data_IF_760938841836
#
_entry.id   IF_760938841836
#
_cell.length_a   1.000
_cell.length_b   1.000
_cell.length_c   1.000
_cell.angle_alpha   90.00
_cell.angle_beta   90.00
_cell.angle_gamma   90.00
#
_symmetry.space_group_name_H-M   'P 1'
#
loop_
_entity.id
_entity.type
_entity.pdbx_description
1 polymer ?
#
# COMPACT_ATOMS: atom_id res chain seq x y z
N UNK A 1 -0.87 19.74 0.87
CA UNK A 1 -0.58 19.07 1.44
C UNK A 1 0.16 17.73 0.60
N UNK A 2 1.53 17.02 0.99
CA UNK A 2 2.04 16.27 0.03
C UNK A 2 1.31 14.87 -0.10
N UNK A 3 0.66 14.65 -1.74
CA UNK A 3 -0.54 13.88 -1.31
C UNK A 3 0.12 12.38 -1.17
N UNK A 4 1.62 12.42 -1.09
CA UNK A 4 2.68 10.83 -0.93
C UNK A 4 2.46 10.94 0.67
N UNK A 5 2.98 11.97 1.36
CA UNK A 5 2.16 12.03 2.78
C UNK A 5 0.83 10.97 3.38
N UNK A 6 0.22 11.83 2.95
CA UNK A 6 -1.62 11.66 2.99
C UNK A 6 -1.69 10.06 2.89
N UNK A 7 -1.28 9.26 1.56
CA UNK A 7 -0.84 8.39 0.80
C UNK A 7 -0.86 6.86 2.30
N UNK A 8 0.72 7.65 2.78
CA UNK A 8 1.46 6.66 3.34
C UNK A 8 1.05 6.67 5.00
N UNK A 9 0.39 8.26 5.51
CA UNK A 9 0.31 7.94 6.85
C UNK A 9 -0.61 7.18 7.90
N UNK A 10 -1.37 6.08 6.74
CA UNK A 10 -1.81 4.98 7.80
C UNK A 10 -0.84 4.06 8.30
N UNK A 11 -0.03 3.51 7.55
CA UNK A 11 1.24 2.76 7.59
C UNK A 11 2.10 3.42 8.96
N UNK A 12 2.22 4.78 8.72
CA UNK A 12 2.99 4.98 9.83
C UNK A 12 2.55 5.38 11.15
N UNK A 13 0.84 5.81 11.09
CA UNK A 13 0.22 5.65 12.63
C UNK A 13 0.12 3.97 12.76
N UNK A 14 0.41 3.53 12.36
CA UNK A 14 0.47 1.71 12.71
C UNK A 14 1.61 1.15 12.64
N UNK A 15 2.82 2.24 12.79
CA UNK A 15 3.72 2.42 13.65
C UNK A 15 5.05 1.34 12.61
N UNK A 16 5.25 1.36 11.54
CA UNK A 16 5.86 0.97 10.24
C UNK A 16 6.91 1.62 10.17
N UNK A 17 8.12 1.32 10.33
CA UNK A 17 8.87 1.86 9.91
C UNK A 17 9.52 2.28 8.55
N UNK A 18 9.79 3.44 7.64
CA UNK A 18 9.75 3.86 6.78
C UNK A 18 10.69 2.76 5.52
N UNK A 19 11.20 2.03 6.20
CA UNK A 19 12.00 0.65 5.44
C UNK A 19 11.25 -0.51 5.18
N UNK A 20 10.25 -0.68 6.21
CA UNK A 20 9.22 -2.33 6.07
C UNK A 20 8.15 -1.45 4.83
N UNK A 21 7.63 -0.43 4.81
CA UNK A 21 7.07 0.47 3.94
C UNK A 21 7.59 0.24 2.73
N UNK A 22 8.71 0.83 2.80
CA UNK A 22 9.48 0.88 1.20
C UNK A 22 9.12 -0.41 0.89
N UNK A 23 9.45 -1.66 1.42
CA UNK A 23 9.76 -3.55 1.22
C UNK A 23 8.08 -3.75 0.55
N UNK A 24 7.08 -3.61 1.59
CA UNK A 24 5.62 -3.80 1.09
C UNK A 24 5.19 -3.11 -0.04
N UNK A 25 5.96 -1.61 -0.53
CA UNK A 25 5.20 -1.64 -1.89
C UNK A 25 6.22 -1.58 -2.85
N UNK A 26 7.63 -1.70 -3.09
CA UNK A 26 8.60 -2.89 -4.03
C UNK A 26 7.90 -3.79 -4.18
N UNK A 27 7.08 -4.50 -3.24
CA UNK A 27 6.56 -6.01 -3.10
C UNK A 27 5.80 -5.93 -4.20
N UNK A 28 4.70 -4.89 -4.20
CA UNK A 28 3.22 -4.58 -4.57
C UNK A 28 3.70 -4.13 -5.93
N UNK A 29 4.59 -3.53 -5.98
CA UNK A 29 5.00 -3.09 -7.70
C UNK A 29 5.63 -3.87 -8.26
N UNK A 30 6.75 -5.18 -7.93
CA UNK A 30 6.76 -6.18 -8.26
C UNK A 30 5.75 -7.07 -8.80
N UNK A 31 5.15 -7.26 -7.94
CA UNK A 31 3.94 -8.54 -8.24
C UNK A 31 3.25 -7.63 -9.04
N UNK A 32 2.70 -6.55 -9.62
CA UNK A 32 1.94 -5.76 -10.55
C UNK A 32 2.54 -6.12 -11.74
N UNK A 33 3.85 -5.61 -12.04
CA UNK A 33 4.63 -5.64 -12.89
C UNK A 33 4.59 -7.14 -13.46
N UNK A 34 4.72 -8.38 -12.59
CA UNK A 34 5.49 -9.54 -12.71
C UNK A 34 3.96 -10.41 -13.43
N UNK A 35 2.59 -9.49 -12.94
CA UNK A 35 1.25 -10.26 -13.24
C UNK A 35 1.12 -9.47 -14.51
N UNK A 36 1.73 -8.56 -15.16
CA UNK A 36 1.44 -8.03 -16.40
C UNK A 36 -0.35 -6.79 -15.73
N UNK A 37 -0.18 -6.15 -14.88
CA UNK A 37 -0.48 -4.92 -13.71
C UNK A 37 -1.86 -5.90 -13.34
N UNK A 38 -2.42 -7.31 -13.44
CA UNK A 38 -3.21 -7.73 -12.62
C UNK A 38 -3.23 -7.95 -10.92
N UNK A 39 -3.84 -7.25 -9.95
CA UNK A 39 -3.46 -7.17 -8.72
C UNK A 39 -4.59 -7.60 -8.32
N UNK A 40 -5.98 -8.03 -8.81
CA UNK A 40 -7.36 -9.06 -8.30
C UNK A 40 -6.92 -9.86 -7.22
N UNK A 41 -7.29 -9.46 -6.15
CA UNK A 41 -6.57 -10.36 -5.02
C UNK A 41 -5.57 -10.20 -4.24
N UNK A 42 -4.66 -10.08 -4.58
CA UNK A 42 -3.31 -10.26 -4.66
C UNK A 42 -2.01 -8.91 -3.53
N UNK A 43 -2.79 -7.74 -3.97
CA UNK A 43 -2.41 -6.81 -3.17
C UNK A 43 -2.69 -7.14 -1.43
N UNK A 44 -3.41 -7.47 -1.24
CA UNK A 44 -3.78 -8.12 0.16
C UNK A 44 -2.82 -9.00 0.95
N UNK A 45 -2.39 -9.72 -0.35
CA UNK A 45 -1.55 -11.18 0.08
C UNK A 45 -0.16 -10.75 0.67
N UNK A 46 0.30 -9.66 0.19
CA UNK A 46 1.50 -8.93 0.72
C UNK A 46 1.68 -8.65 2.03
N UNK A 47 0.74 -8.09 3.25
CA UNK A 47 0.62 -8.19 4.35
C UNK A 47 0.14 -9.34 5.22
N UNK A 48 0.09 -10.60 4.68
CA UNK A 48 -1.26 -11.51 5.14
C UNK A 48 -0.01 -11.95 6.56
N UNK A 49 0.49 -12.20 6.58
CA UNK A 49 1.95 -11.95 7.66
C UNK A 49 1.84 -11.10 9.04
N UNK A 50 1.32 -9.77 8.53
CA UNK A 50 1.28 -8.84 9.30
C UNK A 50 0.37 -8.47 10.41
N UNK A 51 0.64 -7.65 11.83
CA UNK A 51 -0.42 -7.53 12.20
C UNK A 51 -1.94 -6.75 11.83
N UNK A 52 -2.86 -7.42 12.88
CA UNK A 52 -4.07 -6.56 12.11
C UNK A 52 -4.13 -5.45 11.81
N UNK A 53 -3.68 -5.03 12.86
CA UNK A 53 -3.42 -2.97 12.56
C UNK A 53 -2.36 -2.74 11.70
N UNK A 54 -1.75 -3.15 10.77
CA UNK A 54 -0.84 -3.60 9.94
C UNK A 54 -1.80 -3.81 8.87
N UNK A 55 -2.26 -5.11 8.31
CA UNK A 55 -3.27 -5.22 7.17
C UNK A 55 -4.39 -4.24 7.20
N UNK A 56 -4.87 -3.56 8.11
CA UNK A 56 -6.27 -2.60 8.11
C UNK A 56 -5.54 -1.32 7.81
N UNK A 57 -4.09 -0.90 8.32
CA UNK A 57 -3.59 0.40 7.46
C UNK A 57 -3.07 0.30 6.39
N UNK A 58 -2.55 -1.10 5.74
CA UNK A 58 -2.49 -0.85 3.99
C UNK A 58 -3.95 -1.16 3.41
N UNK A 59 -5.30 -1.48 3.92
CA UNK A 59 -5.90 -1.34 2.80
C UNK A 59 -6.55 -0.19 2.45
N UNK A 60 -6.38 0.72 3.64
CA UNK A 60 -6.53 2.21 3.69
C UNK A 60 -5.08 2.82 3.23
N UNK A 61 -4.17 2.58 3.17
CA UNK A 61 -3.41 2.87 2.47
C UNK A 61 -3.76 3.07 0.24
N UNK A 62 -4.07 1.78 0.24
CA UNK A 62 -4.28 1.41 -1.08
C UNK A 62 -5.72 2.19 -1.56
N UNK A 63 -6.79 2.09 -0.80
CA UNK A 63 -7.75 2.98 -1.19
C UNK A 63 -7.31 4.41 -1.44
N UNK A 64 -6.15 5.34 -0.54
CA UNK A 64 -5.85 6.29 -0.99
C UNK A 64 -5.12 6.87 -2.43
N UNK A 65 -4.69 5.51 -2.64
CA UNK A 65 -3.65 5.53 -3.64
C UNK A 65 -4.25 5.52 -4.83
N UNK A 66 -6.10 4.30 -4.88
CA UNK A 66 -6.49 4.86 -6.03
C UNK A 66 -7.12 6.46 -6.39
N UNK A 67 -7.83 6.63 -5.38
CA UNK A 67 -8.54 7.93 -4.87
C UNK A 67 -7.79 8.80 -5.15
N UNK A 68 -6.30 9.13 -4.95
CA UNK A 68 -5.06 10.05 -5.77
C UNK A 68 -4.72 9.73 -7.24
N UNK A 69 -4.79 8.32 -7.86
CA UNK A 69 -5.10 8.61 -8.99
C UNK A 69 -6.16 8.94 -9.84
N UNK A 70 -7.20 8.37 -9.74
CA UNK A 70 -8.68 9.07 -10.04
C UNK A 70 -8.66 10.46 -9.98
N UNK A 71 -7.68 10.89 -9.36
CA UNK A 71 -8.13 12.48 -8.86
C UNK A 71 -7.15 13.15 -10.00
N UNK A 72 -6.08 12.75 -10.84
CA UNK A 72 -4.95 12.91 -11.73
C UNK A 72 -5.59 12.47 -12.77
N UNK A 73 -6.12 11.34 -13.40
CA UNK A 73 -6.49 11.27 -14.74
C UNK A 73 -7.26 11.37 -15.35
#
# INVERSE_FOLDING_TARGET
MDPRQWILQPLVDAGLPSETITDLLFRLSFEAVARDGDLDGDACAVVDGQPPAVRAAWVETLSRMIAAAELTS
#
